data_IF_595734613508
#
_entry.id   IF_595734613508
#
_cell.length_a   1.000
_cell.length_b   1.000
_cell.length_c   1.000
_cell.angle_alpha   90.00
_cell.angle_beta   90.00
_cell.angle_gamma   90.00
#
_symmetry.space_group_name_H-M   'P 1'
#
loop_
_entity.id
_entity.type
_entity.pdbx_description
1 polymer ?
#
# COMPACT_ATOMS: atom_id res chain seq x y z
N UNK A 1 21.07 -3.67 -40.02
CA UNK A 1 19.53 -3.63 -39.26
C UNK A 1 19.52 -3.70 -38.17
N UNK A 2 19.50 -2.85 -37.39
CA UNK A 2 18.83 -2.27 -35.89
C UNK A 2 17.86 -2.89 -35.61
N UNK A 3 17.35 -3.60 -35.09
CA UNK A 3 15.86 -4.29 -34.44
C UNK A 3 15.66 -2.63 -33.46
N UNK A 4 14.56 -1.50 -34.37
CA UNK A 4 14.24 -0.36 -33.61
C UNK A 4 12.74 -1.15 -32.34
N UNK A 5 13.39 -1.49 -31.61
CA UNK A 5 12.20 -2.09 -30.33
C UNK A 5 10.64 -1.13 -30.42
N UNK A 6 10.11 -1.66 -30.87
CA UNK A 6 8.68 -0.97 -30.63
C UNK A 6 8.26 -0.83 -29.24
N UNK A 7 8.46 0.11 -28.81
CA UNK A 7 7.89 0.54 -26.64
C UNK A 7 6.67 -0.52 -27.32
N UNK A 8 6.33 -1.09 -27.30
CA UNK A 8 5.42 -1.81 -26.26
C UNK A 8 5.79 -2.78 -25.09
N UNK A 9 4.13 -3.22 -24.64
CA UNK A 9 4.04 -3.19 -23.16
C UNK A 9 4.84 -5.22 -22.95
N UNK A 10 6.01 -5.30 -22.75
CA UNK A 10 6.45 -6.50 -22.74
C UNK A 10 6.09 -6.96 -21.12
N UNK A 11 5.05 -7.77 -21.45
CA UNK A 11 4.19 -8.88 -20.35
C UNK A 11 5.07 -9.73 -19.56
N UNK A 12 6.36 -10.34 -19.55
CA UNK A 12 7.24 -10.32 -18.66
C UNK A 12 7.27 -9.75 -17.65
N UNK A 13 7.73 -8.49 -18.28
CA UNK A 13 7.82 -6.73 -17.35
C UNK A 13 7.12 -6.73 -16.70
N UNK A 14 5.90 -7.10 -16.77
CA UNK A 14 4.65 -6.35 -15.81
C UNK A 14 4.06 -7.75 -14.98
N UNK A 15 4.41 -9.22 -15.29
CA UNK A 15 4.42 -10.05 -14.07
C UNK A 15 5.41 -10.04 -12.99
N UNK A 16 6.36 -9.68 -13.84
CA UNK A 16 7.75 -9.59 -12.61
C UNK A 16 7.96 -8.04 -11.67
N UNK A 17 7.00 -7.26 -12.42
CA UNK A 17 6.70 -6.15 -11.91
C UNK A 17 7.05 -6.01 -10.17
N UNK A 18 5.40 -6.97 -10.00
CA UNK A 18 4.58 -6.77 -8.53
C UNK A 18 5.70 -7.45 -7.77
N UNK A 19 6.08 -8.84 -8.30
CA UNK A 19 7.30 -9.75 -7.46
C UNK A 19 8.18 -9.00 -6.76
N UNK A 20 8.92 -8.19 -7.78
CA UNK A 20 10.27 -7.95 -7.67
C UNK A 20 10.26 -6.42 -6.89
N UNK A 21 8.70 -5.47 -6.78
CA UNK A 21 8.57 -4.71 -5.95
C UNK A 21 8.59 -4.92 -4.75
N UNK A 22 7.81 -6.15 -4.24
CA UNK A 22 7.97 -6.99 -2.76
C UNK A 22 8.95 -7.18 -2.43
N UNK A 23 10.10 -7.86 -3.56
CA UNK A 23 10.89 -8.57 -2.97
C UNK A 23 11.69 -7.55 -2.71
N UNK A 24 11.96 -6.34 -3.55
CA UNK A 24 12.71 -4.66 -2.71
C UNK A 24 12.39 -4.57 -1.55
N UNK A 25 11.50 -4.24 -1.28
CA UNK A 25 10.38 -4.02 -0.08
C UNK A 25 10.86 -5.15 0.78
N UNK A 26 10.98 -6.11 0.81
CA UNK A 26 10.89 -7.12 1.79
C UNK A 26 12.56 -7.27 1.86
N UNK A 27 13.28 -6.94 0.90
CA UNK A 27 15.15 -6.78 1.49
C UNK A 27 14.92 -5.76 2.48
N UNK A 28 14.61 -4.71 1.80
CA UNK A 28 14.63 -3.25 2.80
C UNK A 28 14.23 -3.04 4.11
N UNK A 29 13.52 -4.11 4.15
CA UNK A 29 13.36 -4.16 5.67
C UNK A 29 13.31 -5.55 6.14
N UNK A 30 14.04 -6.21 5.99
CA UNK A 30 15.15 -7.58 6.19
C UNK A 30 15.70 -7.01 7.74
N UNK A 31 17.00 -6.19 7.27
CA UNK A 31 17.30 -5.50 8.35
C UNK A 31 17.01 -5.28 9.92
N UNK A 32 15.38 -4.82 9.71
CA UNK A 32 14.79 -4.23 11.03
C UNK A 32 14.67 -5.16 12.02
N UNK A 33 14.71 -6.82 11.71
CA UNK A 33 14.42 -7.49 12.03
C UNK A 33 15.77 -8.05 12.76
N UNK A 34 17.11 -7.55 12.66
CA UNK A 34 18.37 -8.06 13.23
C UNK A 34 18.12 -6.87 14.35
N UNK A 35 17.36 -5.80 14.13
CA UNK A 35 17.21 -4.59 15.56
C UNK A 35 16.40 -4.80 16.77
N UNK A 36 15.50 -5.89 16.13
CA UNK A 36 15.10 -6.85 16.92
C UNK A 36 13.39 -6.48 16.97
N UNK A 37 12.82 -5.69 15.93
CA UNK A 37 11.38 -5.57 15.79
C UNK A 37 10.46 -6.63 15.57
N UNK A 38 9.46 -6.57 16.20
CA UNK A 38 8.29 -7.43 16.08
C UNK A 38 8.16 -7.70 14.41
N UNK A 39 8.04 -8.96 14.44
CA UNK A 39 8.22 -9.73 12.97
C UNK A 39 6.71 -9.45 11.88
N UNK A 40 5.67 -9.26 12.89
CA UNK A 40 4.65 -8.64 12.67
C UNK A 40 4.53 -7.05 11.84
N UNK A 41 4.98 -6.53 12.84
CA UNK A 41 5.50 -5.30 12.30
C UNK A 41 6.26 -4.93 11.11
N UNK A 42 7.64 -5.37 11.14
CA UNK A 42 8.04 -5.75 9.73
C UNK A 42 7.33 -6.53 8.63
N UNK A 43 6.41 -7.08 9.06
CA UNK A 43 5.19 -8.10 7.61
C UNK A 43 4.64 -6.82 6.92
N UNK A 44 4.45 -6.01 7.82
CA UNK A 44 3.22 -4.72 7.21
C UNK A 44 4.14 -4.00 6.70
N UNK A 45 5.14 -3.59 6.97
CA UNK A 45 6.60 -2.18 6.32
C UNK A 45 6.51 -2.68 5.41
N UNK A 46 6.94 -4.44 5.03
CA UNK A 46 7.46 -4.91 3.73
C UNK A 46 6.23 -4.43 2.51
N UNK A 47 4.83 -4.73 3.01
CA UNK A 47 3.43 -4.74 2.27
C UNK A 47 3.15 -2.87 1.88
N UNK A 48 3.18 -2.09 2.62
CA UNK A 48 3.26 -0.83 2.91
C UNK A 48 4.83 -0.37 2.26
N UNK A 49 5.99 -0.61 2.26
CA UNK A 49 6.70 -0.28 1.32
C UNK A 49 6.85 -0.82 0.09
N UNK A 50 5.95 -2.36 -0.38
CA UNK A 50 5.91 -2.52 -1.68
C UNK A 50 4.51 -1.83 -2.33
N UNK A 51 4.04 -1.24 -1.57
CA UNK A 51 2.46 -0.41 -2.15
C UNK A 51 3.44 1.21 -2.40
N UNK A 52 3.77 1.46 -1.62
CA UNK A 52 4.89 2.92 -1.96
C UNK A 52 5.87 2.66 -3.43
N UNK A 53 6.35 1.72 -2.95
CA UNK A 53 7.51 1.48 -4.24
C UNK A 53 6.49 1.16 -6.13
N UNK A 54 4.83 0.53 -5.74
CA UNK A 54 4.47 0.40 -7.02
C UNK A 54 3.42 1.81 -7.40
N UNK A 55 3.14 3.04 -6.08
CA UNK A 55 3.22 4.04 -6.66
C UNK A 55 3.82 5.06 -7.47
N UNK A 56 5.10 4.50 -6.81
CA UNK A 56 6.10 5.72 -7.71
C UNK A 56 6.69 5.04 -8.64
N UNK A 57 6.95 3.55 -8.95
CA UNK A 57 7.22 2.91 -10.36
C UNK A 57 6.61 3.23 -11.38
N UNK A 58 4.66 3.15 -10.86
CA UNK A 58 3.78 3.18 -11.81
C UNK A 58 3.34 4.55 -12.65
N UNK A 59 3.87 5.92 -12.55
CA UNK A 59 3.79 6.55 -13.45
C UNK A 59 5.29 6.82 -13.87
N UNK A 60 6.25 6.03 -13.51
CA UNK A 60 7.85 6.56 -14.05
C UNK A 60 7.20 5.10 -15.34
N UNK A 61 6.91 4.20 -14.95
CA UNK A 61 6.85 2.71 -15.96
C UNK A 61 5.81 3.14 -17.05
N UNK A 62 4.81 3.79 -17.27
CA UNK A 62 3.57 4.76 -17.98
C UNK A 62 4.21 5.80 -18.98
N UNK A 63 5.02 6.57 -18.09
CA UNK A 63 5.98 7.58 -19.04
C UNK A 63 6.73 6.60 -19.53
N UNK A 64 7.89 5.53 -19.52
CA UNK A 64 8.77 5.38 -20.16
C UNK A 64 8.18 3.79 -21.21
N UNK A 65 7.07 3.49 -20.97
CA UNK A 65 6.38 2.53 -21.94
C UNK A 65 5.70 2.92 -22.71
N UNK A 66 4.38 4.22 -22.54
CA UNK A 66 3.76 4.52 -23.20
C UNK A 66 3.84 6.30 -23.70
N UNK A 67 5.12 6.21 -23.46
CA UNK A 67 5.14 8.13 -23.56
C UNK A 67 4.64 9.14 -23.29
N UNK A 68 4.04 9.35 -21.83
CA UNK A 68 2.75 9.56 -21.76
C UNK A 68 3.24 11.01 -20.89
N UNK A 69 3.18 12.12 -21.05
CA UNK A 69 4.02 13.40 -20.56
C UNK A 69 2.91 13.26 -19.08
N UNK A 70 1.85 12.97 -19.07
CA UNK A 70 0.98 13.19 -17.67
C UNK A 70 0.53 11.81 -17.33
N UNK A 71 1.16 10.69 -16.73
CA UNK A 71 0.76 9.59 -16.37
C UNK A 71 -0.19 9.33 -15.23
N UNK A 72 -0.74 10.14 -14.63
CA UNK A 72 -1.50 10.32 -13.46
C UNK A 72 -2.63 10.74 -13.95
N UNK A 73 -2.85 12.18 -14.62
CA UNK A 73 -4.18 12.48 -15.56
C UNK A 73 -5.04 11.72 -16.19
N UNK A 74 -4.04 10.54 -16.82
CA UNK A 74 -4.07 9.61 -17.86
C UNK A 74 -4.52 8.49 -17.34
N UNK A 75 -4.15 8.55 -15.64
CA UNK A 75 -4.73 7.17 -14.72
C UNK A 75 -6.04 7.51 -14.54
N UNK A 76 -6.94 9.12 -14.52
CA UNK A 76 -7.81 9.49 -14.03
C UNK A 76 -7.91 10.29 -12.79
N UNK A 77 -6.62 9.96 -12.40
CA UNK A 77 -5.99 11.82 -11.15
C UNK A 77 -6.29 12.93 -12.07
N UNK A 78 -7.03 12.89 -12.12
CA UNK A 78 -7.31 14.58 -12.90
C UNK A 78 -8.27 15.79 -11.84
N UNK A 79 -8.62 15.21 -11.33
CA UNK A 79 -9.49 16.04 -9.96
C UNK A 79 -8.28 16.91 -8.75
N UNK A 80 -8.62 18.31 -8.60
CA UNK A 80 -8.05 19.01 -7.94
C UNK A 80 -7.88 18.55 -6.07
N UNK A 81 -6.94 18.73 -5.70
CA UNK A 81 -6.45 18.23 -3.93
C UNK A 81 -7.34 17.93 -3.14
N UNK A 82 -8.04 19.12 -3.03
CA UNK A 82 -9.40 19.59 -2.36
C UNK A 82 -10.69 18.20 -2.76
N UNK A 83 -11.22 17.88 -3.87
CA UNK A 83 -11.84 16.90 -4.29
C UNK A 83 -11.44 15.69 -3.95
N UNK A 84 -10.16 15.38 -4.17
CA UNK A 84 -9.61 14.57 -4.11
C UNK A 84 -9.36 13.65 -2.77
N UNK A 85 -8.74 14.27 -2.12
CA UNK A 85 -8.99 14.64 -0.22
C UNK A 85 -10.11 14.11 0.39
N UNK A 86 -11.87 14.88 0.17
CA UNK A 86 -12.85 14.54 0.00
C UNK A 86 -13.15 13.24 -0.40
N UNK A 87 -12.86 12.67 -2.07
CA UNK A 87 -13.16 11.58 -2.16
C UNK A 87 -12.68 10.63 -1.23
N UNK A 88 -10.76 10.35 -0.96
CA UNK A 88 -10.15 9.62 -0.12
C UNK A 88 -11.01 9.61 1.13
N UNK A 89 -11.49 10.30 2.37
CA UNK A 89 -11.91 10.83 3.13
C UNK A 89 -13.53 9.80 3.32
N UNK A 90 -14.09 10.24 2.44
CA UNK A 90 -15.40 9.31 2.31
C UNK A 90 -15.61 8.46 1.58
N UNK A 91 -13.87 7.75 0.73
CA UNK A 91 -14.40 6.20 0.52
C UNK A 91 -13.43 5.79 1.69
N UNK A 92 -12.23 6.10 2.16
CA UNK A 92 -11.87 5.95 3.82
C UNK A 92 -13.23 5.19 5.07
N UNK A 93 -13.74 6.47 5.15
CA UNK A 93 -14.94 6.44 5.87
C UNK A 93 -15.95 4.85 5.40
N UNK A 94 -16.73 4.49 4.15
CA UNK A 94 -16.99 3.74 3.82
C UNK A 94 -16.08 2.44 4.23
N UNK A 95 -14.98 2.49 3.73
CA UNK A 95 -14.48 1.03 3.85
C UNK A 95 -14.21 1.11 5.21
N UNK A 96 -14.00 1.96 6.44
CA UNK A 96 -13.94 2.00 7.87
C UNK A 96 -15.71 1.37 8.15
N UNK A 97 -16.52 1.91 8.01
CA UNK A 97 -17.80 1.49 7.86
C UNK A 97 -17.95 -0.02 7.79
N UNK A 98 -17.91 -0.51 6.34
CA UNK A 98 -17.58 -1.88 5.97
C UNK A 98 -16.86 -3.02 7.02
N UNK A 99 -16.08 -2.83 6.85
CA UNK A 99 -14.83 -3.34 7.66
C UNK A 99 -15.31 -3.54 8.94
N UNK A 100 -15.57 -2.50 9.57
CA UNK A 100 -16.36 -2.51 10.86
C UNK A 100 -17.66 -3.70 11.09
N UNK A 101 -19.14 -2.94 9.84
CA UNK A 101 -19.77 -4.53 9.78
C UNK A 101 -19.50 -5.69 10.26
N UNK A 102 -18.28 -5.80 8.79
CA UNK A 102 -17.52 -6.96 8.83
C UNK A 102 -17.29 -7.31 10.13
N UNK A 103 -16.64 -7.23 10.42
CA UNK A 103 -15.80 -7.80 12.17
C UNK A 103 -17.00 -7.85 13.09
N UNK A 104 -17.49 -6.73 13.10
CA UNK A 104 -19.27 -7.45 14.17
C UNK A 104 -19.96 -7.96 14.14
N UNK A 105 -20.15 -8.45 12.36
CA UNK A 105 -20.94 -9.75 11.95
C UNK A 105 -19.68 -11.44 12.41
N UNK A 106 -18.52 -11.16 11.82
CA UNK A 106 -17.67 -12.31 12.36
C UNK A 106 -17.83 -12.11 13.73
N UNK A 107 -17.52 -11.47 14.79
CA UNK A 107 -18.03 -11.05 16.54
C UNK A 107 -19.16 -12.08 16.64
N UNK A 108 -20.29 -11.51 16.08
CA UNK A 108 -21.65 -12.82 16.33
C UNK A 108 -22.10 -13.37 16.11
N UNK A 109 -21.12 -14.23 15.19
CA UNK A 109 -20.67 -15.39 14.36
C UNK A 109 -19.62 -16.31 15.04
N UNK A 110 -19.70 -15.90 16.08
CA UNK A 110 -18.48 -16.50 16.87
C UNK A 110 -17.09 -17.15 16.26
N UNK A 111 -16.95 -16.27 15.00
CA UNK A 111 -15.36 -16.60 14.08
C UNK A 111 -14.65 -15.84 14.54
N UNK A 112 -15.08 -14.85 15.46
CA UNK A 112 -14.10 -13.50 15.69
C UNK A 112 -13.98 -13.56 17.21
N UNK A 113 -12.73 -13.58 18.05
CA UNK A 113 -12.55 -13.74 19.52
C UNK A 113 -12.22 -12.21 20.12
N UNK A 114 -12.68 -11.45 20.49
CA UNK A 114 -12.21 -10.20 21.29
C UNK A 114 -10.77 -10.37 22.08
N UNK A 115 -9.87 -10.37 21.71
CA UNK A 115 -8.64 -10.57 22.61
C UNK A 115 -8.57 -9.99 23.86
N UNK A 116 -8.39 -10.19 25.06
CA UNK A 116 -8.62 -9.77 26.32
C UNK A 116 -7.18 -9.47 26.86
N UNK A 117 -6.47 -8.46 26.50
CA UNK A 117 -5.21 -8.27 26.53
C UNK A 117 -4.75 -6.94 25.74
N UNK A 118 -5.15 -5.80 25.57
CA UNK A 118 -4.41 -4.60 25.26
C UNK A 118 -3.53 -3.97 26.30
N UNK A 119 -2.00 -4.50 26.28
CA UNK A 119 -1.03 -3.99 27.00
C UNK A 119 -1.11 -2.56 26.88
N UNK A 120 -0.29 -1.66 27.92
CA UNK A 120 0.29 -0.72 27.76
C UNK A 120 1.47 -0.21 26.71
N UNK A 121 1.74 -0.81 26.27
CA UNK A 121 2.82 -0.96 25.34
C UNK A 121 1.96 -0.63 23.72
N UNK A 122 0.86 -1.47 23.99
CA UNK A 122 -0.07 -1.57 22.14
C UNK A 122 -1.17 -0.66 22.44
N UNK A 123 -1.22 0.30 24.01
CA UNK A 123 -1.74 1.71 23.47
C UNK A 123 -0.79 2.52 23.21
N UNK A 124 0.25 2.46 23.86
CA UNK A 124 0.92 3.77 23.15
C UNK A 124 1.43 3.01 21.90
N UNK A 125 2.36 2.71 21.23
CA UNK A 125 2.45 2.03 19.92
C UNK A 125 0.85 2.29 19.18
N UNK A 126 -0.37 2.18 19.04
CA UNK A 126 -1.48 2.48 18.30
C UNK A 126 -2.12 4.34 17.94
N UNK A 127 -1.27 4.74 19.90
CA UNK A 127 -1.42 6.38 19.55
C UNK A 127 -0.06 7.02 18.08
N UNK A 128 0.93 6.39 18.87
CA UNK A 128 2.16 6.51 17.95
C UNK A 128 1.81 6.35 16.70
N UNK A 129 1.48 5.54 16.33
CA UNK A 129 0.65 5.29 14.56
C UNK A 129 0.11 6.39 14.07
N UNK A 130 -1.11 6.63 14.92
CA UNK A 130 -2.07 7.96 14.38
C UNK A 130 -1.36 8.81 14.66
N UNK A 131 0.08 9.04 15.54
CA UNK A 131 0.73 10.35 15.15
C UNK A 131 1.59 10.47 13.66
N UNK A 132 2.11 9.19 13.51
CA UNK A 132 3.05 9.17 12.63
C UNK A 132 1.93 9.02 10.96
N UNK A 133 0.45 8.51 10.84
CA UNK A 133 -0.34 8.68 9.76
C UNK A 133 -0.86 9.53 9.44
N UNK A 134 -1.11 10.49 10.08
CA UNK A 134 -1.61 12.09 10.13
C UNK A 134 -0.39 13.07 10.04
N UNK A 135 0.80 12.93 10.08
CA UNK A 135 1.95 14.25 9.31
C UNK A 135 2.37 14.09 8.16
#
# INVERSE_FOLDING_TARGET
>A
MRREAKPGPRWLGTCLFVPLLLAVAWLLTRPLLWLGMDPVAVRLLVSLGAFALFLVCLPLRLGRVWAVAHPWRRLGINAPLDRSVHALAHGLLQAALLLSGLSILLLALGYAHWGSGITMGQTVNAVALVGVGFA
#
